data_IF_343737794649
#
_entry.id   IF_343737794649
#
_cell.length_a   1.000
_cell.length_b   1.000
_cell.length_c   1.000
_cell.angle_alpha   90.00
_cell.angle_beta   90.00
_cell.angle_gamma   90.00
#
_symmetry.space_group_name_H-M   'P 1'
#
loop_
_entity.id
_entity.type
_entity.pdbx_description
1 polymer ?
#
# COMPACT_ATOMS: atom_id res chain seq x y z
N UNK A 1 -8.85 -16.81 0.44
CA UNK A 1 -7.89 -17.08 -0.33
C UNK A 1 -7.33 -15.67 -0.79
N UNK A 2 -7.83 -14.85 -0.84
CA UNK A 2 -7.19 -13.45 -1.41
C UNK A 2 -6.02 -12.65 0.04
N UNK A 3 -5.99 -13.06 0.96
CA UNK A 3 -5.22 -12.42 1.17
C UNK A 3 -3.67 -12.95 1.49
N UNK A 4 -3.68 -14.67 1.09
CA UNK A 4 -2.85 -15.71 1.11
C UNK A 4 -2.30 -15.01 -0.20
N UNK A 5 -2.79 -14.92 -1.14
CA UNK A 5 -2.36 -14.25 -2.75
C UNK A 5 -1.78 -13.26 -2.59
N UNK A 6 -2.41 -12.18 -1.87
CA UNK A 6 -1.10 -10.89 -2.00
C UNK A 6 0.22 -11.06 -1.08
N UNK A 7 -0.26 -11.56 -0.07
CA UNK A 7 1.23 -11.98 1.04
C UNK A 7 2.15 -12.59 0.23
N UNK A 8 1.85 -13.81 -1.02
CA UNK A 8 2.29 -14.75 -1.47
C UNK A 8 3.07 -13.70 -2.78
N UNK A 9 2.46 -12.92 -3.41
CA UNK A 9 3.44 -12.02 -4.31
C UNK A 9 3.97 -10.59 -3.53
N UNK A 10 3.71 -10.46 -2.38
CA UNK A 10 4.85 -9.44 -1.89
C UNK A 10 5.97 -10.22 -1.49
N UNK A 11 5.70 -11.52 -1.03
CA UNK A 11 7.14 -12.41 -0.90
C UNK A 11 7.92 -12.29 -1.92
N UNK A 12 7.38 -12.78 -3.04
CA UNK A 12 7.69 -12.91 -4.40
C UNK A 12 8.77 -11.37 -4.97
N UNK A 13 7.86 -10.61 -4.64
CA UNK A 13 8.00 -9.01 -5.45
C UNK A 13 9.65 -9.02 -4.28
N UNK A 14 9.67 -9.06 -3.23
CA UNK A 14 10.67 -9.14 -2.37
C UNK A 14 12.33 -10.39 -2.85
N UNK A 15 11.37 -11.16 -2.77
CA UNK A 15 12.76 -11.96 -3.56
C UNK A 15 13.43 -11.45 -4.92
N UNK A 16 12.88 -11.27 -5.67
CA UNK A 16 12.91 -10.54 -6.99
C UNK A 16 14.08 -9.44 -6.73
N UNK A 17 13.62 -8.23 -5.79
CA UNK A 17 13.93 -7.10 -5.59
C UNK A 17 15.72 -7.38 -4.77
N UNK A 18 15.36 -8.20 -3.89
CA UNK A 18 16.76 -8.72 -3.33
C UNK A 18 17.65 -9.15 -4.48
N UNK A 19 17.11 -9.58 -5.57
CA UNK A 19 18.16 -10.46 -6.25
C UNK A 19 18.18 -9.50 -7.38
N UNK A 20 17.64 -8.63 -7.94
CA UNK A 20 18.02 -7.72 -8.32
C UNK A 20 19.25 -6.46 -7.76
N UNK A 21 18.74 -6.09 -6.45
CA UNK A 21 19.65 -4.69 -5.94
C UNK A 21 20.87 -5.95 -5.75
N UNK A 22 20.70 -7.27 -5.48
CA UNK A 22 22.60 -8.26 -5.07
C UNK A 22 23.12 -7.83 -6.34
N UNK A 23 22.47 -7.86 -7.82
CA UNK A 23 23.15 -8.25 -8.88
C UNK A 23 23.54 -6.79 -9.60
N UNK A 24 22.72 -5.92 -9.10
CA UNK A 24 23.44 -4.48 -9.28
C UNK A 24 24.34 -4.02 -8.20
N UNK A 25 24.84 -4.38 -7.36
CA UNK A 25 25.63 -4.01 -6.46
C UNK A 25 26.90 -4.39 -6.78
N UNK A 26 27.03 -6.37 -7.26
CA UNK A 26 27.53 -6.50 -7.55
C UNK A 26 28.26 -6.49 -9.15
N UNK A 27 27.29 -6.04 -9.55
CA UNK A 27 28.08 -5.41 -10.71
C UNK A 27 28.80 -4.39 -10.77
N UNK A 28 28.62 -3.38 -9.88
CA UNK A 28 29.54 -1.76 -9.53
C UNK A 28 31.02 -2.47 -9.17
N UNK A 29 31.21 -3.53 -8.37
CA UNK A 29 32.34 -4.27 -7.92
C UNK A 29 32.71 -4.99 -8.50
N UNK A 30 32.46 -6.19 -9.22
CA UNK A 30 32.90 -6.71 -10.25
C UNK A 30 32.90 -6.48 -11.84
N UNK A 31 33.13 -6.22 -12.56
CA UNK A 31 33.12 -5.75 -13.88
C UNK A 31 33.12 -6.69 -14.77
N UNK A 32 33.08 -8.40 -14.42
CA UNK A 32 32.52 -9.35 -15.10
C UNK A 32 30.82 -9.80 -15.03
N UNK A 33 30.64 -8.85 -13.74
CA UNK A 33 28.92 -8.56 -13.86
C UNK A 33 28.36 -7.51 -14.53
N UNK A 34 27.19 -7.92 -14.96
CA UNK A 34 26.65 -6.18 -15.32
C UNK A 34 25.62 -5.68 -14.73
N UNK A 35 25.76 -4.56 -14.65
CA UNK A 35 25.17 -3.52 -13.78
C UNK A 35 24.21 -2.54 -15.28
N UNK A 36 22.99 -3.07 -14.86
CA UNK A 36 21.83 -2.60 -16.36
C UNK A 36 21.42 -1.60 -15.44
N UNK A 37 21.64 -0.27 -16.49
CA UNK A 37 21.24 1.22 -15.36
C UNK A 37 18.99 1.15 -15.20
N UNK A 38 18.60 -0.15 -16.00
CA UNK A 38 17.16 -0.08 -15.59
C UNK A 38 16.88 -0.86 -14.43
N UNK A 39 18.21 -1.90 -13.27
CA UNK A 39 17.80 -2.51 -12.27
C UNK A 39 17.07 -1.48 -11.15
N UNK A 40 17.76 -0.02 -10.86
CA UNK A 40 17.41 0.95 -10.08
C UNK A 40 15.89 1.19 -10.13
N UNK A 41 14.90 1.42 -11.53
CA UNK A 41 13.92 1.68 -11.56
C UNK A 41 12.98 1.14 -11.49
N UNK A 42 13.24 -0.29 -11.29
CA UNK A 42 12.37 -1.70 -11.84
C UNK A 42 12.46 -1.75 -10.24
N UNK A 43 13.48 -1.73 -9.34
CA UNK A 43 13.31 -1.95 -7.78
C UNK A 43 12.86 -1.03 -6.76
N UNK A 44 12.81 0.50 -7.24
CA UNK A 44 12.04 1.20 -7.09
C UNK A 44 10.71 0.84 -6.93
N UNK A 45 10.02 0.83 -8.72
CA UNK A 45 8.31 -0.13 -9.04
C UNK A 45 8.19 -0.92 -8.06
N UNK A 46 8.98 -1.90 -7.73
CA UNK A 46 8.58 -3.17 -6.60
C UNK A 46 8.48 -2.74 -5.44
N UNK A 47 9.31 -1.81 -4.62
CA UNK A 47 8.94 -1.40 -3.46
C UNK A 47 7.91 -0.46 -3.63
N UNK A 48 7.88 0.22 -4.16
CA UNK A 48 6.18 0.80 -4.36
C UNK A 48 4.66 -0.32 -4.53
N UNK A 49 4.97 -1.76 -5.26
CA UNK A 49 4.08 -2.41 -5.06
C UNK A 49 4.06 -2.97 -3.89
N UNK A 50 4.74 -3.24 -3.29
CA UNK A 50 5.27 -4.10 -1.56
C UNK A 50 4.49 -3.19 -1.10
N UNK A 51 4.62 -1.57 -0.78
CA UNK A 51 4.69 -0.59 0.33
C UNK A 51 3.20 -0.73 0.34
N UNK A 52 2.18 -0.42 -0.98
CA UNK A 52 0.94 -0.61 -1.24
C UNK A 52 0.65 -1.50 -0.84
N UNK A 53 0.81 -3.03 -1.13
CA UNK A 53 -0.05 -3.81 -1.22
C UNK A 53 0.07 -4.56 0.74
N UNK A 54 0.89 -3.88 1.49
CA UNK A 54 1.52 -4.47 2.19
C UNK A 54 0.04 -3.38 3.58
N UNK A 55 0.03 -2.10 2.93
CA UNK A 55 -0.55 -1.03 3.41
C UNK A 55 -2.31 -1.56 3.33
N UNK A 56 -2.63 -2.38 2.36
CA UNK A 56 -3.66 -3.00 2.33
C UNK A 56 -3.85 -4.17 2.86
N UNK A 57 -2.94 -5.08 3.45
CA UNK A 57 -2.92 -6.11 4.36
C UNK A 57 -3.22 -5.63 6.05
N UNK A 58 -2.46 -4.22 6.56
CA UNK A 58 -2.23 -4.15 7.21
C UNK A 58 -3.48 -3.51 7.41
N UNK A 59 -4.66 -2.87 6.68
CA UNK A 59 -5.70 -2.56 7.03
C UNK A 59 -7.06 -3.25 7.65
N UNK A 60 -6.98 -4.88 6.89
CA UNK A 60 -7.72 -5.59 6.93
C UNK A 60 -7.11 -6.32 8.23
N UNK A 61 -5.79 -6.32 8.78
CA UNK A 61 -5.49 -7.06 10.08
C UNK A 61 -5.61 -6.26 11.45
N UNK A 62 -6.90 -5.07 11.18
CA UNK A 62 -7.29 -3.75 11.55
C UNK A 62 -5.88 -4.09 12.69
N UNK A 63 -4.56 -3.53 12.08
CA UNK A 63 -3.42 -3.00 12.42
C UNK A 63 -2.87 -1.38 12.51
N UNK A 64 -4.03 -0.71 11.86
CA UNK A 64 -3.98 0.53 12.26
C UNK A 64 -2.93 0.89 13.26
N UNK A 65 -2.36 1.87 13.26
CA UNK A 65 -1.57 2.69 14.53
C UNK A 65 -2.29 3.54 15.43
N UNK A 66 -3.28 2.51 15.99
CA UNK A 66 -4.02 2.85 17.35
C UNK A 66 -3.07 2.83 18.59
N UNK A 67 -3.20 3.76 19.06
CA UNK A 67 -2.69 3.83 20.53
C UNK A 67 -3.00 3.35 21.44
N UNK A 68 -3.03 2.36 21.26
CA UNK A 68 -4.05 1.06 22.68
C UNK A 68 -3.63 1.50 24.01
N UNK A 69 -2.67 2.37 23.88
CA UNK A 69 -2.02 2.32 25.72
C UNK A 69 -2.72 3.24 25.97
N UNK A 70 -3.65 4.64 25.07
CA UNK A 70 -4.49 5.31 26.20
C UNK A 70 -5.93 4.91 26.02
N UNK A 71 -6.10 3.30 25.99
CA UNK A 71 -7.89 3.17 25.83
C UNK A 71 -7.85 3.02 27.34
N UNK A 72 -7.10 2.53 28.04
CA UNK A 72 -7.00 2.30 29.11
C UNK A 72 -7.47 3.34 30.31
N UNK A 73 -6.89 4.51 29.44
CA UNK A 73 -7.50 6.09 30.51
C UNK A 73 -8.80 6.53 30.24
N UNK A 74 -9.21 5.72 28.49
CA UNK A 74 -10.60 6.58 28.21
C UNK A 74 -11.49 5.86 28.42
N UNK A 75 -12.88 7.09 28.51
CA UNK A 75 -13.96 6.33 28.43
C UNK A 75 -14.23 4.85 27.10
N UNK A 76 -14.99 3.91 27.17
CA UNK A 76 -15.31 3.18 26.38
C UNK A 76 -15.88 3.87 25.10
N UNK A 77 -16.62 4.87 25.32
CA UNK A 77 -17.71 5.65 24.27
C UNK A 77 -16.56 6.56 23.62
N UNK A 78 -15.50 7.50 24.39
CA UNK A 78 -14.91 7.87 23.66
C UNK A 78 -13.84 7.05 22.68
N UNK A 79 -13.48 5.73 22.90
CA UNK A 79 -12.53 5.21 22.27
C UNK A 79 -13.47 4.58 21.07
N UNK A 80 -14.41 4.16 21.03
CA UNK A 80 -15.38 4.28 19.97
C UNK A 80 -15.70 4.86 19.19
N UNK A 81 -15.78 6.16 19.51
CA UNK A 81 -15.93 7.49 18.57
C UNK A 81 -14.56 7.82 17.87
N UNK A 82 -13.72 7.97 18.60
CA UNK A 82 -12.00 7.97 17.68
C UNK A 82 -11.83 6.47 16.74
N UNK A 83 -12.40 5.74 17.01
CA UNK A 83 -12.26 4.82 16.23
C UNK A 83 -13.26 4.94 14.61
N UNK A 84 -14.21 5.40 15.00
CA UNK A 84 -15.09 5.85 13.30
C UNK A 84 -14.19 6.96 12.75
N UNK A 85 -14.48 7.76 13.67
CA UNK A 85 -13.26 9.30 13.48
C UNK A 85 -11.56 8.78 12.60
N UNK A 86 -11.17 7.67 12.72
CA UNK A 86 -10.03 7.34 12.27
C UNK A 86 -10.31 6.53 10.87
N UNK A 87 -11.40 5.57 10.94
CA UNK A 87 -12.03 4.73 9.87
C UNK A 87 -12.63 6.35 8.67
N UNK A 88 -13.17 6.96 9.22
CA UNK A 88 -13.91 8.14 7.95
C UNK A 88 -12.32 8.75 7.63
N UNK A 89 -11.38 8.93 8.78
CA UNK A 89 -9.92 9.97 7.82
C UNK A 89 -9.36 8.62 7.09
N UNK A 90 -9.30 7.79 6.94
CA UNK A 90 -7.99 6.76 6.32
C UNK A 90 -9.32 6.67 5.13
N UNK A 91 -10.62 6.86 5.23
CA UNK A 91 -11.41 6.14 3.82
C UNK A 91 -11.34 7.94 2.80
N UNK A 92 -11.13 8.94 3.52
CA UNK A 92 -11.15 9.82 2.61
C UNK A 92 -9.37 10.01 2.17
N UNK A 93 -8.67 9.53 3.24
CA UNK A 93 -7.08 9.31 1.89
C UNK A 93 -7.39 8.41 1.43
N UNK A 94 -7.98 7.59 1.16
CA UNK A 94 -7.90 6.31 0.45
C UNK A 94 -8.55 6.96 -1.20
N UNK A 95 -9.79 7.60 -0.88
CA UNK A 95 -10.25 8.23 -2.18
C UNK A 95 -9.29 9.47 -2.75
N UNK A 96 -8.84 10.19 -2.03
CA UNK A 96 -7.35 11.04 -2.31
C UNK A 96 -6.87 10.28 -3.22
N UNK A 97 -6.14 9.59 -2.35
CA UNK A 97 -5.04 8.78 -2.96
C UNK A 97 -5.27 7.65 -4.64
N UNK A 98 -6.77 7.10 -4.54
CA UNK A 98 -7.33 6.75 -5.63
C UNK A 98 -7.04 8.19 -6.67
N UNK A 99 -8.18 9.36 -6.65
CA UNK A 99 -8.56 10.18 -7.77
C UNK A 99 -6.98 10.93 -8.04
N UNK A 100 -6.00 11.14 -7.06
CA UNK A 100 -5.10 11.75 -7.25
C UNK A 100 -3.76 10.98 -8.07
N UNK A 101 -3.54 9.42 -7.28
CA UNK A 101 -2.89 8.43 -8.32
C UNK A 101 -3.38 8.09 -9.30
N UNK A 102 -4.60 8.24 -9.73
CA UNK A 102 -5.04 8.08 -10.79
C UNK A 102 -4.71 8.77 -11.83
N UNK A 103 -5.02 10.71 -11.82
CA UNK A 103 -4.55 11.98 -12.08
C UNK A 103 -2.96 11.85 -12.77
N UNK A 104 -2.42 11.75 -11.96
CA UNK A 104 -0.45 11.36 -11.82
C UNK A 104 -0.61 10.04 -12.95
N UNK A 105 -1.24 8.88 -13.03
CA UNK A 105 -0.59 7.91 -13.46
C UNK A 105 -0.85 8.19 -14.82
N UNK A 106 -2.38 8.68 -14.91
CA UNK A 106 -3.08 8.85 -16.66
C UNK A 106 -2.62 10.26 -17.65
N UNK A 107 -2.11 10.87 -16.54
CA UNK A 107 -1.65 12.60 -17.07
C UNK A 107 -0.23 12.45 -17.21
N UNK A 108 0.56 12.03 -16.35
CA UNK A 108 2.06 12.69 -16.54
C UNK A 108 2.65 11.26 -15.96
N UNK A 109 2.60 10.01 -15.91
CA UNK A 109 3.08 8.66 -16.16
C UNK A 109 2.72 8.10 -17.51
N UNK A 110 1.61 8.20 -18.30
CA UNK A 110 1.27 7.91 -19.45
C UNK A 110 2.16 8.27 -20.53
N UNK A 111 2.18 9.78 -20.49
CA UNK A 111 2.92 10.25 -21.47
C UNK A 111 4.46 10.50 -21.01
N UNK A 112 5.19 10.02 -19.79
CA UNK A 112 6.49 9.57 -19.60
C UNK A 112 7.10 8.31 -19.61
N UNK A 113 8.42 8.36 -19.81
CA UNK A 113 9.06 6.76 -20.33
C UNK A 113 10.18 7.13 -19.07
N UNK A 114 10.27 5.63 -18.80
CA UNK A 114 11.17 5.22 -17.94
C UNK A 114 12.99 6.11 -18.30
N UNK A 115 13.82 6.89 -17.67
CA UNK A 115 14.95 6.93 -18.12
C UNK A 115 15.56 6.38 -18.72
N UNK A 116 16.27 5.01 -18.26
CA UNK A 116 17.03 4.13 -18.38
C UNK A 116 16.02 2.88 -19.24
N UNK A 117 14.58 2.96 -19.68
CA UNK A 117 14.01 2.25 -20.68
C UNK A 117 12.58 2.27 -20.87
N UNK A 118 13.65 3.73 -22.40
CA UNK A 118 12.60 5.02 -22.97
C UNK A 118 11.15 3.79 -23.12
N UNK A 119 11.07 2.70 -23.69
CA UNK A 119 10.04 1.85 -24.19
C UNK A 119 8.99 2.05 -23.50
N UNK A 120 9.13 1.54 -22.20
CA UNK A 120 8.44 1.24 -20.98
C UNK A 120 7.99 2.95 -20.71
N UNK A 121 6.48 2.46 -20.34
CA UNK A 121 5.77 4.27 -19.82
C UNK A 121 6.07 4.08 -18.38
N UNK A 122 6.23 4.99 -17.76
CA UNK A 122 6.31 5.50 -16.04
C UNK A 122 4.85 5.43 -15.63
N UNK A 123 3.88 5.16 -16.05
CA UNK A 123 2.72 4.53 -15.76
C UNK A 123 2.61 3.77 -15.04
N UNK A 124 3.36 2.69 -15.73
CA UNK A 124 3.42 1.46 -14.20
C UNK A 124 4.72 1.40 -12.69
N UNK A 125 5.29 2.91 -12.56
CA UNK A 125 5.40 3.36 -11.56
C UNK A 125 4.61 4.25 -10.58
N UNK A 126 3.67 4.46 -11.37
CA UNK A 126 2.96 5.44 -10.64
C UNK A 126 1.46 4.57 -10.32
N UNK A 127 0.92 3.51 -11.37
CA UNK A 127 -0.13 2.40 -10.93
C UNK A 127 -0.38 1.56 -9.57
N UNK A 128 0.82 1.77 -8.67
CA UNK A 128 0.45 1.09 -7.52
C UNK A 128 -0.19 2.27 -6.42
N UNK A 129 0.13 3.58 -6.65
CA UNK A 129 -0.59 4.31 -5.83
C UNK A 129 -2.14 4.53 -6.07
N UNK A 130 -2.93 4.54 -6.75
CA UNK A 130 -4.22 4.16 -7.23
C UNK A 130 -4.83 2.43 -6.93
N UNK A 131 -4.33 1.74 -7.43
CA UNK A 131 -4.19 0.45 -6.64
C UNK A 131 -4.72 0.28 -5.31
N UNK A 132 -3.38 1.09 -4.60
CA UNK A 132 -3.59 1.10 -3.41
C UNK A 132 -4.90 1.60 -2.66
N UNK A 133 -5.15 2.73 -3.46
CA UNK A 133 -6.78 3.64 -3.12
C UNK A 133 -7.68 2.44 -3.12
N UNK A 134 -8.22 1.90 -4.50
CA UNK A 134 -8.85 1.03 -4.38
C UNK A 134 -9.14 0.08 -3.35
N UNK A 135 -8.05 -0.72 -2.73
CA UNK A 135 -7.85 -2.13 -1.39
C UNK A 135 -7.90 -1.40 -0.42
N UNK A 136 -7.79 0.18 -0.29
CA UNK A 136 -7.88 1.05 1.15
C UNK A 136 -9.50 0.96 1.32
N UNK A 137 -9.79 1.51 0.28
CA UNK A 137 -11.32 2.21 0.01
C UNK A 137 -12.34 0.28 0.57
N UNK A 138 -11.82 -1.10 -0.33
CA UNK A 138 -12.75 -2.00 0.03
C UNK A 138 -12.63 -2.42 1.45
N UNK A 139 -11.31 -2.16 1.79
CA UNK A 139 -10.99 -3.08 3.62
C UNK A 139 -11.97 -1.81 4.83
N UNK A 140 -11.44 -0.04 3.96
CA UNK A 140 -12.29 0.24 5.08
C UNK A 140 -13.24 0.57 4.94
N UNK A 141 -14.52 0.29 4.04
CA UNK A 141 -15.91 -0.23 3.84
C UNK A 141 -15.75 -1.11 4.83
N UNK A 142 -15.17 -2.16 5.08
CA UNK A 142 -15.93 -3.49 5.64
C UNK A 142 -15.74 -3.24 7.23
N UNK A 143 -14.10 -2.86 7.26
CA UNK A 143 -13.86 -2.02 8.92
C UNK A 143 -14.86 -1.38 9.50
N UNK A 144 -15.35 -0.18 9.03
CA UNK A 144 -16.24 0.92 9.38
C UNK A 144 -17.61 -0.09 9.43
N UNK A 145 -18.35 -0.75 8.25
CA UNK A 145 -19.26 -1.53 8.97
C UNK A 145 -19.61 -2.56 9.92
N UNK A 146 -18.05 -3.37 10.09
CA UNK A 146 -17.92 -3.85 11.45
C UNK A 146 -18.09 -3.12 12.86
N UNK A 147 -17.55 -1.74 12.87
CA UNK A 147 -17.42 -1.23 14.22
C UNK A 147 -18.55 -0.27 13.97
N UNK A 148 -19.59 0.08 13.29
CA UNK A 148 -20.79 0.22 13.34
C UNK A 148 -21.48 -0.52 14.04
N UNK A 149 -21.80 -1.96 13.42
CA UNK A 149 -22.54 -2.85 13.81
C UNK A 149 -21.88 -3.40 15.59
N UNK A 150 -20.62 -3.27 15.54
CA UNK A 150 -20.47 -3.40 17.11
C UNK A 150 -21.20 -2.04 17.95
N UNK A 151 -21.84 -1.35 17.34
CA UNK A 151 -22.41 -0.28 18.28
C UNK A 151 -23.74 -0.76 18.57
N UNK A 152 -24.79 -1.32 17.58
CA UNK A 152 -25.76 -1.94 17.62
C UNK A 152 -26.16 -2.94 18.63
N UNK A 153 -25.32 -4.36 18.09
CA UNK A 153 -25.64 -5.47 18.73
C UNK A 153 -25.33 -5.21 20.76
N UNK A 154 -24.77 -3.85 20.68
CA UNK A 154 -24.35 -4.09 22.28
C UNK A 154 -25.30 -3.39 23.03
N UNK A 155 -26.08 -2.72 22.20
CA UNK A 155 -27.41 -2.26 23.13
C UNK A 155 -28.61 -3.38 23.32
N UNK A 156 -28.13 -4.41 22.71
CA UNK A 156 -29.05 -5.56 23.09
C UNK A 156 -28.98 -6.44 24.19
N UNK A 157 -28.15 -6.05 25.39
CA UNK A 157 -27.82 -6.98 26.43
C UNK A 157 -27.61 -5.90 27.70
#
# INVERSE_FOLDING_TARGET
MLFRSVLFICKLLLVIDILITCMSVAGRYISFIPDPAWSEEVVLSCMAYMAVLSAALAIRRGAHIRMTALDSYMPKNLVKFLDILADVAVLVLAVIMFTVGWNYASGIGAKGTYVSMPTVSRFWMYLPVPLAGIAMIIFEIEALYNHIRSFYVKEEK
#
